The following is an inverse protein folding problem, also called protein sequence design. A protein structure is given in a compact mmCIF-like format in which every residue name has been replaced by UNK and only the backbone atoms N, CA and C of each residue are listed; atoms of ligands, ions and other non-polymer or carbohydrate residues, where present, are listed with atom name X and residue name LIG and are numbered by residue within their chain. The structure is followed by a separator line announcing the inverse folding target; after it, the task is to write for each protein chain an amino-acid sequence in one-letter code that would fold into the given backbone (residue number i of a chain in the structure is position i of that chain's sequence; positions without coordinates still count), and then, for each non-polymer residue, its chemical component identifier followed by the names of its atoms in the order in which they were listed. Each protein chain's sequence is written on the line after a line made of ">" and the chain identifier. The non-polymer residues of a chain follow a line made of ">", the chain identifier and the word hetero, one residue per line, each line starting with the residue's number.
data_IF_588168849046
#
_entry.id   IF_588168849046
#
_cell.length_a   1.000
_cell.length_b   1.000
_cell.length_c   1.000
_cell.angle_alpha   90.00
_cell.angle_beta   90.00
_cell.angle_gamma   90.00
#
_symmetry.space_group_name_H-M   'P 1'
#
loop_
_entity.id
_entity.type
_entity.pdbx_description
1 polymer ?
#
# COMPACT_ATOMS: atom_id res chain seq x y z
N UNK A 1 -3.70 -0.98 33.01
CA UNK A 1 -4.60 -1.51 32.68
C UNK A 1 -5.18 -1.58 31.33
N UNK A 2 -4.46 -2.45 30.78
CA UNK A 2 -4.18 -2.11 29.44
C UNK A 2 -5.16 -3.17 28.53
N UNK A 3 -6.21 -3.21 28.17
CA UNK A 3 -6.93 -4.29 27.81
C UNK A 3 -6.82 -4.67 25.88
N UNK A 4 -6.08 -5.72 25.87
CA UNK A 4 -5.82 -6.01 24.40
C UNK A 4 -7.17 -6.32 23.65
N UNK A 5 -7.99 -5.48 22.72
CA UNK A 5 -8.84 -6.31 22.01
C UNK A 5 -8.40 -7.43 21.16
N UNK A 6 -9.16 -8.36 21.12
CA UNK A 6 -8.67 -9.70 20.23
C UNK A 6 -10.15 -9.61 19.39
N UNK A 7 -10.26 -9.35 18.34
CA UNK A 7 -11.41 -9.85 17.31
C UNK A 7 -11.83 -11.01 17.14
N UNK A 8 -13.20 -11.46 16.99
CA UNK A 8 -13.63 -12.72 17.08
C UNK A 8 -12.95 -13.04 15.78
N UNK A 9 -12.42 -14.37 15.52
CA UNK A 9 -11.79 -15.11 14.64
C UNK A 9 -9.74 -15.25 15.08
N UNK A 10 -9.57 -14.80 16.11
CA UNK A 10 -8.36 -15.38 16.48
C UNK A 10 -6.81 -15.13 16.01
N UNK A 11 -6.86 -14.20 14.77
CA UNK A 11 -6.20 -13.87 13.95
C UNK A 11 -5.36 -12.19 15.16
N UNK A 12 -4.09 -12.56 15.36
CA UNK A 12 -3.22 -11.48 16.08
C UNK A 12 -3.43 -10.16 15.38
N UNK A 13 -3.69 -9.24 16.10
CA UNK A 13 -3.26 -7.61 15.30
C UNK A 13 -2.35 -7.17 14.33
N UNK A 14 -2.60 -7.01 13.18
CA UNK A 14 -1.50 -7.37 12.42
C UNK A 14 -0.82 -6.00 12.57
N UNK A 15 0.30 -5.54 12.99
CA UNK A 15 1.17 -4.67 13.37
C UNK A 15 2.16 -4.34 12.13
N UNK A 16 2.79 -3.29 11.96
CA UNK A 16 3.54 -3.09 10.86
C UNK A 16 2.61 -1.89 9.76
N UNK A 17 4.01 -1.59 8.97
CA UNK A 17 3.14 -0.58 7.71
C UNK A 17 3.24 -1.63 6.50
N UNK A 18 2.23 -1.91 5.03
CA UNK A 18 1.97 -2.77 4.35
C UNK A 18 1.91 -1.14 3.20
N UNK A 19 2.50 -1.89 1.92
CA UNK A 19 2.50 -0.94 0.59
C UNK A 19 1.71 -1.68 -0.35
N UNK A 20 0.62 -1.14 -0.41
CA UNK A 20 -0.96 -1.77 -1.20
C UNK A 20 -0.96 -1.15 -2.44
N UNK A 21 -1.06 -1.92 -3.41
CA UNK A 21 -1.20 -1.88 -5.20
C UNK A 21 -2.41 -2.54 -5.20
N UNK A 22 -3.10 -1.44 -6.23
CA UNK A 22 -4.12 -2.13 -6.96
C UNK A 22 -3.92 -1.58 -8.18
N UNK A 23 -4.22 -2.60 -9.73
CA UNK A 23 -3.94 -2.24 -10.40
C UNK A 23 -5.20 -2.47 -11.57
N UNK A 24 -5.91 -1.60 -11.72
CA UNK A 24 -7.24 -1.74 -12.95
C UNK A 24 -7.02 -1.26 -14.11
N UNK A 25 -7.75 -1.66 -15.05
CA UNK A 25 -7.44 -1.12 -16.37
C UNK A 25 -7.49 0.23 -16.72
N UNK A 26 -7.88 1.19 -15.92
CA UNK A 26 -7.72 2.00 -15.96
C UNK A 26 -6.92 2.93 -15.10
N UNK A 27 -6.92 2.68 -14.31
CA UNK A 27 -5.57 3.59 -12.80
C UNK A 27 -5.47 2.26 -12.09
N UNK A 28 -4.05 2.55 -11.87
CA UNK A 28 -2.84 1.82 -10.65
C UNK A 28 -3.30 2.87 -9.36
N UNK A 29 -3.87 2.28 -8.22
CA UNK A 29 -3.68 3.15 -6.98
C UNK A 29 -2.53 2.44 -6.11
N UNK A 30 -1.97 3.30 -5.62
CA UNK A 30 -0.86 3.08 -4.99
C UNK A 30 -0.56 3.59 -3.36
N UNK A 31 -0.37 2.86 -1.88
CA UNK A 31 -0.33 3.42 -1.06
C UNK A 31 0.49 2.87 0.88
N UNK A 32 0.73 3.23 1.03
CA UNK A 32 1.22 3.29 2.60
C UNK A 32 0.22 3.26 3.26
N UNK A 33 0.43 2.05 4.36
CA UNK A 33 -0.90 1.38 5.00
C UNK A 33 -0.35 1.66 6.42
N UNK A 34 -0.94 2.13 7.34
CA UNK A 34 -0.79 1.39 8.73
C UNK A 34 -1.49 0.48 8.98
N UNK A 35 -0.98 -0.74 9.17
CA UNK A 35 -1.99 -1.95 9.45
C UNK A 35 -2.35 -2.04 10.73
N UNK A 36 -2.22 -1.42 11.76
CA UNK A 36 -2.80 -0.91 13.11
C UNK A 36 -3.76 -0.43 13.29
N UNK A 37 -3.57 0.59 12.57
CA UNK A 37 -5.14 1.63 12.73
C UNK A 37 -5.62 1.79 11.32
N UNK A 38 -5.47 0.85 10.08
CA UNK A 38 -5.92 0.48 9.20
C UNK A 38 -5.87 2.14 8.16
N UNK A 39 -5.08 3.35 8.39
CA UNK A 39 -4.78 4.24 7.94
C UNK A 39 -3.94 4.38 6.47
N UNK A 40 -4.44 4.63 5.80
CA UNK A 40 -3.87 5.39 4.31
C UNK A 40 -2.87 6.66 4.74
N UNK A 41 -1.47 6.54 5.12
CA UNK A 41 -0.27 7.42 5.15
C UNK A 41 0.10 8.14 4.15
N UNK A 42 0.11 7.88 2.87
CA UNK A 42 0.22 7.84 1.75
C UNK A 42 -0.43 7.53 0.59
N UNK A 43 -0.80 8.42 -0.32
CA UNK A 43 -1.75 7.61 -1.75
C UNK A 43 -1.13 8.41 -2.69
N UNK A 44 -1.06 7.33 -4.02
CA UNK A 44 -1.15 8.08 -5.22
C UNK A 44 -1.96 6.98 -6.33
N UNK A 45 -1.90 7.78 -7.18
CA UNK A 45 -2.83 7.01 -8.30
C UNK A 45 -2.42 7.96 -10.19
N UNK A 46 -2.41 6.76 -10.45
CA UNK A 46 -1.52 7.31 -12.10
C UNK A 46 -2.53 6.61 -12.66
N UNK A 47 -2.82 6.94 -14.78
CA UNK A 47 -3.54 5.91 -15.26
C UNK A 47 -2.68 4.57 -15.50
N UNK A 48 -3.56 4.03 -16.08
CA UNK A 48 -2.59 2.03 -16.03
C UNK A 48 -1.89 2.13 -17.86
N UNK A 49 -2.76 2.90 -18.05
CA UNK A 49 -2.20 2.96 -19.99
C UNK A 49 -2.08 1.42 -20.31
N UNK A 50 -2.97 0.72 -20.06
CA UNK A 50 -2.70 -0.58 -20.27
C UNK A 50 -2.49 -1.42 -22.03
N UNK A 51 -2.50 0.15 -22.66
CA UNK A 51 -2.20 0.16 -23.99
C UNK A 51 -0.80 -0.31 -25.09
N UNK A 52 0.24 0.11 -23.38
CA UNK A 52 1.17 -0.28 -23.75
C UNK A 52 1.68 -1.70 -23.23
N UNK A 53 1.06 -2.24 -22.95
CA UNK A 53 1.42 -4.17 -22.28
C UNK A 53 1.85 -4.21 -21.08
N UNK A 54 1.66 -5.59 -20.41
CA UNK A 54 1.67 -5.87 -18.79
C UNK A 54 2.93 -5.66 -18.26
N UNK A 55 3.98 -5.63 -19.39
CA UNK A 55 5.71 -5.21 -18.77
C UNK A 55 5.69 -3.77 -18.30
N UNK A 56 4.90 -2.87 -18.97
CA UNK A 56 5.29 -1.13 -18.95
C UNK A 56 4.05 -1.59 -17.62
N UNK A 57 3.17 -1.93 -17.50
CA UNK A 57 2.27 -1.51 -16.25
C UNK A 57 2.50 -2.46 -14.73
N UNK A 58 3.31 -3.38 -15.04
CA UNK A 58 4.49 -3.69 -13.98
C UNK A 58 5.23 -2.92 -13.64
N UNK A 59 6.02 -2.21 -15.22
CA UNK A 59 6.93 -1.55 -14.42
C UNK A 59 6.64 0.11 -13.78
N UNK A 60 5.30 0.35 -14.26
CA UNK A 60 4.89 1.77 -13.20
C UNK A 60 4.57 1.23 -11.80
N UNK A 61 3.61 0.02 -11.34
CA UNK A 61 3.50 -0.86 -10.43
C UNK A 61 4.97 -0.69 -9.23
N UNK A 62 5.98 -1.28 -9.49
CA UNK A 62 7.37 -1.23 -9.09
C UNK A 62 7.90 0.32 -8.83
N UNK A 63 7.87 1.23 -9.65
CA UNK A 63 8.06 2.64 -9.62
C UNK A 63 7.04 2.90 -8.07
N UNK A 64 5.66 3.14 -8.43
CA UNK A 64 4.46 3.07 -7.20
C UNK A 64 5.29 2.76 -6.15
N UNK A 65 5.80 1.53 -5.55
CA UNK A 65 6.06 1.00 -4.57
C UNK A 65 7.63 1.54 -3.97
N UNK A 66 8.58 2.11 -5.32
CA UNK A 66 9.87 2.34 -4.37
C UNK A 66 9.54 3.62 -3.82
N UNK A 67 8.64 4.15 -4.90
CA UNK A 67 8.02 6.18 -4.36
C UNK A 67 8.12 5.76 -2.85
N UNK A 68 6.83 4.96 -2.53
CA UNK A 68 6.15 4.76 -1.34
C UNK A 68 7.70 4.47 0.02
N UNK A 69 7.95 3.50 -0.58
CA UNK A 69 9.03 3.06 0.31
C UNK A 69 9.99 4.38 0.71
N UNK A 70 10.57 5.34 -0.25
CA UNK A 70 10.94 5.92 -0.41
C UNK A 70 10.33 7.60 0.69
N UNK A 71 8.87 7.36 0.73
CA UNK A 71 7.92 8.08 1.62
C UNK A 71 8.25 7.84 3.13
N UNK A 72 8.25 6.39 3.25
CA UNK A 72 8.18 5.80 4.76
C UNK A 72 9.54 5.93 5.28
N UNK A 73 10.62 6.07 4.73
CA UNK A 73 11.88 6.13 4.79
C UNK A 73 11.87 7.57 5.24
N UNK A 74 11.61 8.56 4.48
CA UNK A 74 11.65 10.27 4.77
C UNK A 74 10.72 10.52 6.11
N UNK A 75 9.52 9.46 6.11
CA UNK A 75 8.84 10.12 7.47
C UNK A 75 9.62 9.47 8.79
N UNK A 76 10.60 8.07 8.40
CA UNK A 76 11.72 7.28 9.63
C UNK A 76 10.48 6.57 10.36
N UNK A 77 9.67 5.92 9.21
CA UNK A 77 8.75 4.50 9.55
C UNK A 77 9.19 3.46 9.10
#
# INVERSE_FOLDING_TARGET
>A
MSRTYVPPGGAPPISGLALGLDVGGTKIAAGLVDLSSGLILTKRVIPTRATRGGDAVLADALVLARELDGDATARGI
#
